data_IF_619310049679
#
_entry.id   IF_619310049679
#
_cell.length_a   1.000
_cell.length_b   1.000
_cell.length_c   1.000
_cell.angle_alpha   90.00
_cell.angle_beta   90.00
_cell.angle_gamma   90.00
#
_symmetry.space_group_name_H-M   'P 1'
#
loop_
_entity.id
_entity.type
_entity.pdbx_description
1 polymer ?
#
# COMPACT_ATOMS: atom_id res chain seq x y z
N UNK A 1 63.12 -0.74 -3.25
CA UNK A 1 61.93 0.19 -3.41
C UNK A 1 61.08 0.19 -4.42
N UNK A 2 61.34 -0.25 -5.86
CA UNK A 2 60.32 -0.49 -6.44
C UNK A 2 59.01 -0.70 -6.61
N UNK A 3 59.05 -2.15 -5.59
CA UNK A 3 57.93 -2.93 -5.11
C UNK A 3 56.83 -2.15 -4.39
N UNK A 4 57.22 -1.27 -3.51
CA UNK A 4 56.76 -0.28 -2.35
C UNK A 4 56.01 0.47 -2.72
N UNK A 5 56.82 1.52 -4.24
CA UNK A 5 55.68 2.78 -4.91
C UNK A 5 54.59 1.75 -5.57
N UNK A 6 55.01 0.73 -6.49
CA UNK A 6 53.82 0.10 -6.85
C UNK A 6 52.56 -0.15 -5.87
N UNK A 7 53.03 -0.92 -4.89
CA UNK A 7 51.97 -1.12 -3.82
C UNK A 7 51.16 -0.05 -3.58
N UNK A 8 51.83 1.23 -3.09
CA UNK A 8 51.34 2.19 -2.54
C UNK A 8 50.19 2.98 -3.57
N UNK A 9 51.29 2.80 -5.10
CA UNK A 9 50.37 3.05 -5.88
C UNK A 9 48.90 1.94 -6.13
N UNK A 10 48.72 0.97 -6.23
CA UNK A 10 47.74 0.41 -6.42
C UNK A 10 46.60 0.60 -5.35
N UNK A 11 47.33 1.26 -4.18
CA UNK A 11 46.47 1.37 -2.96
C UNK A 11 45.58 2.51 -2.52
N UNK A 12 46.63 3.52 -3.32
CA UNK A 12 45.94 4.91 -3.97
C UNK A 12 45.12 4.86 -4.88
N UNK A 13 44.97 4.39 -5.60
CA UNK A 13 43.84 4.14 -6.95
C UNK A 13 42.72 3.44 -6.35
N UNK A 14 42.99 2.22 -5.63
CA UNK A 14 41.70 1.85 -4.81
C UNK A 14 40.78 2.42 -3.98
N UNK A 15 41.66 3.31 -2.90
CA UNK A 15 41.23 4.23 -2.55
C UNK A 15 40.17 5.41 -3.03
N UNK A 16 40.81 5.68 -4.09
CA UNK A 16 40.53 6.73 -5.18
C UNK A 16 39.07 6.37 -5.71
N UNK A 17 39.13 5.06 -6.11
CA UNK A 17 38.17 4.62 -6.65
C UNK A 17 37.09 4.53 -5.49
N UNK A 18 36.98 4.10 -4.78
CA UNK A 18 36.25 3.95 -3.30
C UNK A 18 35.64 5.37 -3.22
N UNK A 19 36.53 6.10 -2.74
CA UNK A 19 36.28 7.84 -3.39
C UNK A 19 35.31 8.27 -3.99
N UNK A 20 35.92 7.66 -5.28
CA UNK A 20 34.90 8.82 -6.52
C UNK A 20 33.38 7.69 -6.14
N UNK A 21 33.14 6.22 -5.80
CA UNK A 21 31.84 5.88 -6.04
C UNK A 21 31.01 6.14 -4.84
N UNK A 22 31.74 6.46 -3.60
CA UNK A 22 31.35 7.15 -2.90
C UNK A 22 30.55 8.84 -2.59
N UNK A 23 30.99 9.50 -3.13
CA UNK A 23 31.26 10.26 -3.58
C UNK A 23 30.16 11.09 -4.41
N UNK A 24 30.30 10.06 -5.63
CA UNK A 24 28.81 10.49 -6.87
C UNK A 24 27.83 9.75 -6.25
N UNK A 25 27.94 9.82 -4.91
CA UNK A 25 26.14 8.94 -4.52
C UNK A 25 25.52 7.69 -4.48
N UNK A 26 26.37 7.01 -5.26
CA UNK A 26 26.19 5.71 -5.52
C UNK A 26 25.78 4.97 -4.10
N UNK A 27 26.48 5.18 -3.11
CA UNK A 27 26.10 4.67 -1.98
C UNK A 27 24.53 5.49 -1.36
N UNK A 28 24.06 6.64 -2.03
CA UNK A 28 23.14 6.99 -1.09
C UNK A 28 21.78 6.35 -1.64
N UNK A 29 21.74 5.71 -2.99
CA UNK A 29 20.67 4.86 -3.55
C UNK A 29 20.86 3.13 -3.03
N UNK A 30 21.82 3.38 -2.22
CA UNK A 30 21.42 2.13 -1.57
C UNK A 30 20.89 2.01 0.01
N UNK A 31 21.13 3.21 0.60
CA UNK A 31 21.00 3.51 2.19
C UNK A 31 19.39 4.26 2.20
N UNK A 32 19.41 4.90 1.29
CA UNK A 32 18.30 5.27 1.09
C UNK A 32 16.86 4.67 1.03
N UNK A 33 16.30 4.00 1.67
CA UNK A 33 15.00 3.30 1.06
C UNK A 33 14.25 4.45 0.67
N UNK A 34 13.69 3.94 -0.19
CA UNK A 34 13.00 4.77 -1.29
C UNK A 34 11.73 5.47 0.23
N UNK A 35 11.23 6.92 -0.41
CA UNK A 35 10.10 7.38 0.89
C UNK A 35 9.08 6.61 0.00
N UNK A 36 8.10 6.27 1.05
CA UNK A 36 7.13 5.43 0.67
C UNK A 36 6.16 6.48 0.21
N UNK A 37 5.66 7.28 -0.63
CA UNK A 37 4.49 8.30 -0.72
C UNK A 37 3.18 7.63 -1.12
N UNK A 38 2.15 8.24 -0.52
CA UNK A 38 0.99 7.46 -0.69
C UNK A 38 0.46 8.27 -2.06
N UNK A 39 -0.34 7.42 -2.77
CA UNK A 39 -0.83 8.11 -4.61
C UNK A 39 -2.02 8.98 -3.52
N UNK A 40 -2.02 10.17 -4.46
CA UNK A 40 -3.06 11.22 -3.96
C UNK A 40 -3.66 11.35 -5.78
N UNK A 41 -3.41 11.26 -6.77
CA UNK A 41 -3.90 11.09 -7.91
C UNK A 41 -3.70 10.07 -9.32
N UNK A 42 -3.58 10.25 -10.00
CA UNK A 42 -3.80 8.95 -11.05
C UNK A 42 -2.62 10.08 -12.07
N UNK A 43 -2.27 9.42 -13.23
CA UNK A 43 -1.43 10.26 -14.08
C UNK A 43 -2.35 11.47 -15.30
N UNK A 44 -2.26 12.42 -14.54
CA UNK A 44 -2.64 13.67 -15.05
C UNK A 44 -2.64 13.82 -16.50
N UNK A 45 -1.97 12.70 -17.31
CA UNK A 45 -1.89 13.19 -18.90
C UNK A 45 -3.11 12.10 -19.69
N UNK A 46 -3.87 11.64 -18.40
CA UNK A 46 -4.91 10.77 -19.13
C UNK A 46 -6.56 11.51 -18.21
N UNK A 47 -7.16 11.71 -19.38
CA UNK A 47 -8.86 11.81 -19.21
C UNK A 47 -9.52 10.86 -17.98
N UNK A 48 -8.84 10.61 -16.95
CA UNK A 48 -9.59 9.16 -16.49
C UNK A 48 -10.08 10.13 -14.52
N UNK A 49 -10.74 9.51 -14.06
CA UNK A 49 -11.33 9.40 -12.81
C UNK A 49 -11.27 8.01 -12.18
N UNK A 50 -10.76 7.95 -10.95
CA UNK A 50 -11.18 6.81 -10.27
C UNK A 50 -12.25 7.01 -9.16
N UNK A 51 -13.06 6.08 -8.90
CA UNK A 51 -14.03 6.28 -8.18
C UNK A 51 -13.52 5.59 -6.44
N UNK A 52 -13.27 6.04 -5.19
CA UNK A 52 -13.26 4.53 -4.40
C UNK A 52 -14.32 4.83 -3.04
N UNK A 53 -14.85 3.82 -2.63
CA UNK A 53 -15.48 3.63 -1.15
C UNK A 53 -15.43 3.36 -0.55
N UNK A 54 -15.36 4.11 0.65
CA UNK A 54 -14.83 3.43 2.12
C UNK A 54 -16.24 2.63 2.47
N UNK A 55 -16.08 1.45 2.91
CA UNK A 55 -17.00 0.61 3.73
C UNK A 55 -16.58 0.05 5.14
N UNK A 56 -17.06 0.38 6.30
CA UNK A 56 -16.82 -0.10 7.40
C UNK A 56 -18.07 -0.23 8.68
N UNK A 57 -19.30 0.31 8.22
CA UNK A 57 -20.42 0.05 8.43
C UNK A 57 -21.80 0.57 8.25
N UNK A 58 -22.69 -0.05 8.31
CA UNK A 58 -24.10 0.03 7.77
C UNK A 58 -24.13 -0.83 6.16
N UNK A 59 -25.35 -1.22 5.73
CA UNK A 59 -24.84 -1.84 4.30
C UNK A 59 -26.61 -1.40 3.70
N UNK A 60 -27.02 -0.65 3.55
CA UNK A 60 -28.35 -0.08 3.74
C UNK A 60 -28.10 0.38 2.32
N UNK A 61 -26.96 1.24 1.98
CA UNK A 61 -26.81 1.91 0.70
C UNK A 61 -25.95 0.87 -0.34
N UNK A 62 -25.46 0.04 -0.04
CA UNK A 62 -24.42 -0.52 -0.84
C UNK A 62 -25.56 -1.51 -2.09
N UNK A 63 -25.92 -2.05 -1.70
CA UNK A 63 -26.93 -2.70 -2.73
C UNK A 63 -27.31 -1.62 -4.02
N UNK A 64 -28.37 -0.64 -3.49
CA UNK A 64 -28.12 0.24 -4.50
C UNK A 64 -27.43 0.89 -5.36
N UNK A 65 -26.47 1.18 -4.57
CA UNK A 65 -24.90 1.78 -5.19
C UNK A 65 -24.82 0.62 -6.24
N UNK A 66 -24.33 -0.76 -5.85
CA UNK A 66 -23.94 -1.53 -6.98
C UNK A 66 -24.95 -1.54 -7.56
N UNK A 67 -26.35 -1.69 -7.77
CA UNK A 67 -27.03 -1.31 -9.04
C UNK A 67 -26.91 -0.52 -10.04
N UNK A 68 -26.81 1.23 -9.70
CA UNK A 68 -26.30 1.57 -10.27
C UNK A 68 -24.91 1.76 -10.31
N UNK A 69 -23.80 1.21 -10.42
CA UNK A 69 -22.57 1.42 -11.04
C UNK A 69 -22.97 0.39 -12.14
N UNK A 70 -23.60 -0.63 -11.68
CA UNK A 70 -24.02 -1.67 -12.81
C UNK A 70 -24.61 -1.29 -14.13
N UNK A 71 -26.09 -0.15 -13.69
CA UNK A 71 -26.47 0.36 -14.36
C UNK A 71 -25.79 1.33 -15.71
N UNK A 72 -24.74 1.79 -15.04
CA UNK A 72 -23.92 2.85 -16.16
C UNK A 72 -22.09 2.27 -16.63
N UNK A 73 -22.48 0.69 -16.08
CA UNK A 73 -21.00 -0.07 -16.44
C UNK A 73 -19.64 0.48 -15.83
N UNK A 74 -20.06 0.83 -14.69
CA UNK A 74 -18.58 1.82 -14.09
C UNK A 74 -18.27 0.59 -13.14
N UNK A 75 -16.79 0.53 -12.93
CA UNK A 75 -15.79 -0.31 -12.02
C UNK A 75 -15.62 0.75 -11.50
N UNK A 76 -15.62 0.54 -9.60
CA UNK A 76 -14.60 1.09 -8.79
C UNK A 76 -14.02 0.61 -7.85
N UNK A 77 -12.82 0.66 -6.56
CA UNK A 77 -12.74 0.47 -5.75
C UNK A 77 -13.38 0.23 -4.40
N UNK A 78 -13.66 -0.89 -3.92
CA UNK A 78 -14.32 -0.78 -2.34
C UNK A 78 -13.18 -1.13 -1.18
N UNK A 79 -12.90 0.29 -0.52
CA UNK A 79 -11.73 0.01 0.59
C UNK A 79 -12.85 -0.47 1.84
N UNK A 80 -12.89 -1.81 2.12
CA UNK A 80 -13.64 -2.43 3.11
C UNK A 80 -12.76 -2.71 4.52
N UNK A 81 -13.55 -2.27 5.67
CA UNK A 81 -13.32 -2.85 6.76
C UNK A 81 -13.62 -4.19 7.31
N UNK A 82 -12.39 -4.84 7.80
CA UNK A 82 -12.17 -6.61 8.22
C UNK A 82 -13.75 -7.19 8.86
N UNK A 83 -14.06 -6.18 9.40
CA UNK A 83 -14.66 -6.25 11.15
C UNK A 83 -16.27 -6.08 10.14
N UNK A 84 -16.07 -5.25 9.29
CA UNK A 84 -17.75 -5.27 8.39
C UNK A 84 -18.08 -5.99 7.61
N UNK A 85 -16.72 -6.41 6.76
CA UNK A 85 -16.33 -7.27 6.41
C UNK A 85 -17.00 -8.78 6.49
N UNK A 86 -16.10 -9.37 7.45
CA UNK A 86 -16.62 -10.69 8.62
C UNK A 86 -18.03 -10.82 9.14
N UNK A 87 -18.69 -9.44 9.01
CA UNK A 87 -20.53 -9.78 9.04
C UNK A 87 -21.29 -9.40 7.85
N UNK A 88 -20.93 -9.03 6.74
CA UNK A 88 -21.55 -8.27 5.46
C UNK A 88 -20.72 -9.52 4.55
N UNK A 89 -20.74 -10.44 4.61
CA UNK A 89 -19.99 -11.63 3.60
C UNK A 89 -21.10 -11.59 2.59
N UNK A 90 -22.40 -11.89 2.22
CA UNK A 90 -23.14 -11.84 1.31
C UNK A 90 -22.95 -10.44 0.46
N UNK A 91 -23.04 -9.40 1.03
CA UNK A 91 -22.56 -8.02 0.32
C UNK A 91 -21.80 -7.89 0.06
N UNK A 92 -20.55 -8.66 0.45
CA UNK A 92 -19.09 -8.10 0.25
C UNK A 92 -18.77 -9.46 -1.30
N UNK A 93 -19.42 -10.41 -0.92
CA UNK A 93 -19.61 -11.15 -2.77
C UNK A 93 -20.20 -10.83 -3.55
N UNK A 94 -21.42 -9.92 -3.35
CA UNK A 94 -22.00 -9.22 -4.46
C UNK A 94 -20.73 -8.46 -5.20
N UNK A 95 -20.26 -7.32 -4.34
CA UNK A 95 -19.54 -6.73 -4.91
C UNK A 95 -18.19 -7.38 -5.53
N UNK A 96 -17.91 -8.58 -5.06
CA UNK A 96 -16.67 -8.92 -5.77
C UNK A 96 -17.22 -9.62 -7.12
N UNK A 97 -18.61 -10.28 -6.96
CA UNK A 97 -18.95 -10.90 -7.93
C UNK A 97 -19.57 -9.49 -9.05
N UNK A 98 -19.91 -8.53 -9.09
CA UNK A 98 -20.14 -7.29 -9.98
C UNK A 98 -18.68 -7.10 -10.89
N UNK A 99 -17.80 -7.50 -10.19
CA UNK A 99 -16.25 -7.13 -11.18
C UNK A 99 -15.59 -5.78 -9.98
N UNK A 100 -15.97 -5.90 -9.05
CA UNK A 100 -15.33 -4.15 -8.26
C UNK A 100 -13.84 -4.95 -7.37
N UNK A 101 -13.10 -3.55 -7.44
CA UNK A 101 -12.29 -4.32 -7.05
C UNK A 101 -12.29 -4.09 -5.52
N UNK A 102 -11.84 -4.77 -4.43
CA UNK A 102 -11.31 -4.87 -3.13
C UNK A 102 -9.54 -4.35 -2.24
N UNK A 103 -9.91 -3.38 -1.98
CA UNK A 103 -9.17 -2.85 -1.41
C UNK A 103 -9.01 -2.56 0.75
N UNK A 104 -7.89 -2.65 1.32
CA UNK A 104 -8.04 -2.75 2.65
C UNK A 104 -8.22 -1.25 3.15
N UNK A 105 -9.59 -1.82 4.25
CA UNK A 105 -9.41 -0.38 4.98
C UNK A 105 -9.35 -0.22 6.63
N UNK A 106 -8.76 -1.20 6.85
CA UNK A 106 -7.94 -1.62 8.38
C UNK A 106 -8.72 -2.57 8.80
N UNK A 107 -8.82 -3.10 10.11
CA UNK A 107 -9.68 -4.24 10.61
C UNK A 107 -11.18 -3.25 11.63
N UNK A 108 -10.73 -3.16 12.02
CA UNK A 108 -11.46 -2.15 13.17
C UNK A 108 -11.48 -0.68 12.95
N UNK A 109 -11.38 0.15 11.94
CA UNK A 109 -11.34 1.41 11.42
C UNK A 109 -10.72 2.29 12.35
N UNK A 110 -8.93 2.05 12.90
CA UNK A 110 -8.71 2.66 14.24
C UNK A 110 -7.81 3.63 13.19
N UNK A 111 -7.34 4.83 14.02
CA UNK A 111 -6.67 6.04 13.33
C UNK A 111 -4.75 5.61 13.07
N UNK A 112 -4.84 5.38 12.14
CA UNK A 112 -2.99 3.99 11.95
C UNK A 112 -1.91 5.29 12.72
N UNK A 113 -1.92 6.37 12.55
CA UNK A 113 -1.02 7.08 12.75
C UNK A 113 -0.54 7.22 14.38
N UNK A 114 -1.60 6.59 15.21
CA UNK A 114 -1.72 6.01 16.86
C UNK A 114 -1.17 5.18 17.28
N UNK A 115 -1.18 3.97 16.39
CA UNK A 115 -0.80 2.63 16.55
C UNK A 115 0.68 2.62 16.12
N UNK A 116 0.76 1.36 17.10
CA UNK A 116 2.52 1.11 17.03
C UNK A 116 2.93 0.06 15.72
N UNK A 117 4.02 0.02 15.16
CA UNK A 117 3.87 -1.35 13.78
C UNK A 117 3.00 -2.17 14.12
N UNK A 118 3.10 -3.02 14.80
CA UNK A 118 2.95 -4.33 15.55
C UNK A 118 1.03 -4.49 15.49
N UNK A 119 0.87 -3.36 16.42
CA UNK A 119 -0.71 -2.70 15.63
C UNK A 119 -1.11 -2.76 14.45
N UNK A 120 -0.42 -1.64 14.03
CA UNK A 120 -0.58 -1.37 11.93
C UNK A 120 -0.66 -2.76 11.36
N UNK A 121 0.54 -3.37 11.87
CA UNK A 121 0.55 -4.83 11.38
C UNK A 121 -0.87 -5.83 11.12
N UNK A 122 -1.10 -5.94 12.81
CA UNK A 122 -2.29 -6.45 13.11
C UNK A 122 -3.62 -6.15 12.57
N UNK A 123 -3.76 -4.72 12.20
CA UNK A 123 -5.38 -4.18 11.74
C UNK A 123 -5.10 -4.59 10.10
N UNK A 124 -4.40 -4.37 8.76
CA UNK A 124 -3.86 -4.44 7.93
C UNK A 124 -4.16 -6.47 7.49
N UNK A 125 -3.12 -6.68 8.66
CA UNK A 125 -2.94 -8.48 8.11
C UNK A 125 -4.31 -9.00 8.05
N UNK A 126 -4.98 -8.76 9.13
CA UNK A 126 -6.40 -9.47 9.56
C UNK A 126 -7.44 -9.27 8.75
N UNK A 127 -7.22 -7.43 7.70
CA UNK A 127 -8.55 -7.42 7.44
C UNK A 127 -8.30 -7.92 5.87
N UNK A 128 -7.11 -8.37 5.79
CA UNK A 128 -6.23 -9.49 4.27
C UNK A 128 -6.85 -10.74 4.85
N UNK A 129 -6.64 -11.29 5.56
CA UNK A 129 -7.03 -12.50 6.09
C UNK A 129 -8.81 -12.91 5.85
N UNK A 130 -9.17 -11.72 6.19
CA UNK A 130 -10.87 -12.07 6.36
C UNK A 130 -11.37 -12.02 5.24
N UNK A 131 -10.84 -10.85 3.93
CA UNK A 131 -11.39 -10.99 2.92
C UNK A 131 -10.78 -11.97 2.03
N UNK A 132 -9.65 -12.42 2.21
CA UNK A 132 -9.13 -13.24 1.82
C UNK A 132 -9.79 -14.45 1.66
N UNK A 133 -10.35 -14.83 2.88
CA UNK A 133 -10.96 -16.09 3.40
C UNK A 133 -12.52 -16.09 2.81
N UNK A 134 -12.95 -15.01 2.75
CA UNK A 134 -14.26 -14.96 2.20
C UNK A 134 -14.16 -14.88 0.61
N UNK A 135 -13.24 -14.16 -0.40
CA UNK A 135 -13.69 -13.93 -1.54
C UNK A 135 -12.60 -14.53 -1.99
N UNK A 136 -11.44 -15.33 -1.78
CA UNK A 136 -10.52 -15.78 -2.90
C UNK A 136 -9.46 -14.24 -3.49
N UNK A 137 -9.90 -13.23 -3.25
CA UNK A 137 -9.10 -11.89 -3.46
C UNK A 137 -7.97 -11.48 -2.54
N UNK A 138 -6.93 -11.93 -3.16
CA UNK A 138 -5.87 -10.85 -2.82
C UNK A 138 -5.75 -8.96 -2.79
N UNK A 139 -5.35 -8.30 -1.65
CA UNK A 139 -5.87 -6.93 -1.81
C UNK A 139 -4.35 -6.12 -1.92
N UNK A 140 -4.27 -5.29 -3.10
CA UNK A 140 -3.10 -4.93 -3.21
C UNK A 140 -3.12 -3.32 -2.71
N UNK A 141 -4.37 -3.01 -2.53
CA UNK A 141 -4.51 -1.22 -2.16
C UNK A 141 -5.21 -1.39 -0.91
N UNK A 142 -4.05 -0.35 -0.32
CA UNK A 142 -4.85 0.34 1.20
C UNK A 142 -5.19 1.63 1.06
N UNK A 143 -6.22 1.93 2.29
CA UNK A 143 -6.82 2.99 2.19
C UNK A 143 -6.85 3.39 3.91
N UNK A 144 -5.90 4.05 4.22
CA UNK A 144 -5.63 4.06 5.77
C UNK A 144 -7.30 4.96 6.34
N UNK A 145 -8.12 4.45 7.49
CA UNK A 145 -9.13 5.27 7.77
C UNK A 145 -9.07 6.42 8.35
N UNK A 146 -9.75 7.70 7.66
CA UNK A 146 -10.00 8.81 7.96
C UNK A 146 -8.48 9.67 7.12
N UNK A 147 -7.66 9.06 6.40
CA UNK A 147 -6.38 9.56 5.89
C UNK A 147 -5.18 9.60 7.04
N UNK A 148 -6.05 9.15 8.34
CA UNK A 148 -4.59 8.84 9.09
C UNK A 148 -3.75 7.92 8.74
N UNK A 149 -2.68 8.48 8.78
CA UNK A 149 -1.41 7.38 8.58
C UNK A 149 0.06 8.57 8.79
N UNK A 150 1.13 7.39 9.26
CA UNK A 150 2.31 8.02 9.25
C UNK A 150 3.20 7.19 8.36
N UNK A 151 4.86 7.49 8.70
CA UNK A 151 5.63 6.36 8.19
C UNK A 151 5.68 5.07 8.64
N UNK A 152 5.15 5.07 9.63
CA UNK A 152 5.17 3.47 10.33
C UNK A 152 4.38 2.70 10.02
N UNK A 153 2.89 3.58 9.06
CA UNK A 153 1.83 2.79 8.56
C UNK A 153 2.74 2.51 6.89
N UNK A 154 2.20 3.46 6.34
CA UNK A 154 3.07 3.39 5.26
C UNK A 154 4.33 2.58 4.90
N UNK A 155 5.20 2.24 5.63
CA UNK A 155 6.00 1.10 5.41
C UNK A 155 6.07 -0.20 5.91
N UNK A 156 4.86 -0.48 6.67
CA UNK A 156 4.40 -1.93 6.82
C UNK A 156 3.41 -2.48 5.35
N UNK A 157 2.65 -1.29 4.54
CA UNK A 157 1.45 -1.87 3.86
C UNK A 157 2.66 -2.72 2.38
N UNK A 158 3.91 -1.91 2.17
CA UNK A 158 4.51 -2.45 1.36
C UNK A 158 5.78 -3.91 1.32
N UNK A 159 5.24 -4.53 2.93
CA UNK A 159 5.61 -5.75 2.98
C UNK A 159 4.64 -7.07 2.72
N UNK A 160 3.68 -6.12 2.41
CA UNK A 160 2.47 -7.61 1.90
C UNK A 160 2.53 -7.36 0.18
#
# INVERSE_FOLDING_TARGET
MKYRLFSNLCIFGMLLTLFCVTYDGGIKSVFNPQEIEPYYCGDASQNNISLMINVYWGNEYIEPMLKVLKDNGIKTTFFVGGSWANKETEILQKIVTDGHEIGNHGYNHKAHSKLTYEQNYNEISKCHEIILAHTGKVMNLFAPPSWDFNKTTLRKWRMH
#
